data_IF_478494733590
#
_entry.id   IF_478494733590
#
_cell.length_a   1.000
_cell.length_b   1.000
_cell.length_c   1.000
_cell.angle_alpha   90.00
_cell.angle_beta   90.00
_cell.angle_gamma   90.00
#
_symmetry.space_group_name_H-M   'P 1'
#
loop_
_entity.id
_entity.type
_entity.pdbx_description
1 polymer ?
#
# COMPACT_ATOMS: atom_id res chain seq x y z
N UNK A 1 -0.22 45.69 24.57
CA UNK A 1 -0.93 45.28 25.60
C UNK A 1 -2.51 44.50 25.72
N UNK A 2 -2.84 43.45 24.96
CA UNK A 2 -3.94 42.27 24.90
C UNK A 2 -3.96 41.39 25.37
N UNK A 3 -4.48 40.83 26.39
CA UNK A 3 -4.59 39.49 27.48
C UNK A 3 -4.94 38.60 26.53
N UNK A 4 -3.72 37.25 27.26
CA UNK A 4 -4.12 36.01 26.97
C UNK A 4 -5.27 35.71 27.47
N UNK A 5 -6.53 35.11 26.59
CA UNK A 5 -7.98 34.43 26.97
C UNK A 5 -8.16 33.55 26.30
N UNK A 6 -7.56 32.50 25.49
CA UNK A 6 -8.12 31.42 24.54
C UNK A 6 -7.58 30.42 24.75
N UNK A 7 -6.79 30.03 26.10
CA UNK A 7 -6.76 28.79 26.94
C UNK A 7 -8.00 28.16 28.00
N UNK A 8 -9.28 27.90 27.09
CA UNK A 8 -10.06 27.29 28.11
C UNK A 8 -11.43 26.49 26.89
N UNK A 9 -10.90 25.50 25.92
CA UNK A 9 -12.30 25.36 24.77
C UNK A 9 -11.69 23.61 24.57
N UNK A 10 -10.85 23.56 25.52
CA UNK A 10 -10.94 21.86 25.24
C UNK A 10 -11.14 21.17 26.93
N UNK A 11 -12.08 20.73 27.26
CA UNK A 11 -12.16 20.64 28.31
C UNK A 11 -13.95 20.37 28.31
N UNK A 12 -14.64 20.10 27.20
CA UNK A 12 -15.96 20.16 27.69
C UNK A 12 -16.95 19.14 26.17
N UNK A 13 -16.18 18.19 26.05
CA UNK A 13 -16.36 16.84 25.06
C UNK A 13 -16.21 15.50 26.16
N UNK A 14 -16.00 15.31 27.30
CA UNK A 14 -16.47 14.58 28.26
C UNK A 14 -17.40 14.43 29.07
N UNK A 15 -18.52 13.55 29.10
CA UNK A 15 -19.90 13.36 29.93
C UNK A 15 -21.22 13.95 28.32
N UNK A 16 -21.26 13.08 27.70
CA UNK A 16 -22.99 13.14 27.40
C UNK A 16 -23.05 11.61 27.13
N UNK A 17 -23.03 10.82 28.73
CA UNK A 17 -23.51 9.62 28.98
C UNK A 17 -24.72 10.08 29.38
N UNK A 18 -25.61 10.22 28.47
CA UNK A 18 -27.38 9.56 28.88
C UNK A 18 -27.54 8.15 28.62
N UNK A 19 -27.93 7.97 29.70
CA UNK A 19 -28.90 6.65 30.13
C UNK A 19 -30.02 7.05 29.48
N UNK A 20 -31.00 6.14 28.51
CA UNK A 20 -32.55 6.38 28.28
C UNK A 20 -33.00 4.72 28.62
N UNK A 21 -33.93 4.63 29.39
CA UNK A 21 -34.91 3.61 29.64
C UNK A 21 -35.24 2.81 28.79
N UNK A 22 -35.35 1.65 29.12
CA UNK A 22 -35.86 0.03 28.63
C UNK A 22 -37.76 0.74 28.21
N UNK A 23 -37.93 -0.13 27.23
CA UNK A 23 -39.41 -0.51 27.26
C UNK A 23 -39.30 -1.77 26.29
N UNK A 24 -39.78 -2.45 26.56
CA UNK A 24 -40.06 -4.38 25.93
C UNK A 24 -41.04 -4.30 25.32
N UNK A 25 -41.21 -4.61 24.30
CA UNK A 25 -42.25 -5.88 23.94
C UNK A 25 -42.02 -6.59 22.86
N UNK A 26 -42.49 -7.92 23.08
CA UNK A 26 -41.84 -9.17 22.76
C UNK A 26 -43.04 -9.31 21.26
N UNK A 27 -42.01 -10.05 20.29
CA UNK A 27 -42.75 -11.45 19.82
C UNK A 27 -41.52 -11.83 19.28
N UNK A 28 -41.46 -12.70 18.76
CA UNK A 28 -40.94 -14.24 18.89
C UNK A 28 -40.67 -14.64 16.89
N UNK A 29 -40.08 -14.40 16.20
CA UNK A 29 -39.99 -15.13 14.85
C UNK A 29 -38.75 -15.53 14.46
N UNK A 30 -38.60 -16.46 13.88
CA UNK A 30 -37.94 -17.31 14.15
C UNK A 30 -37.03 -16.87 12.28
N UNK A 31 -35.40 -17.31 12.61
CA UNK A 31 -34.48 -17.48 11.88
C UNK A 31 -34.34 -17.76 10.13
N UNK A 32 -33.43 -17.65 9.28
CA UNK A 32 -31.78 -17.46 9.37
C UNK A 32 -31.21 -16.43 8.45
N UNK A 33 -30.10 -15.86 9.08
CA UNK A 33 -28.43 -15.47 8.09
C UNK A 33 -28.72 -15.01 7.24
N UNK A 34 -28.93 -13.34 7.06
CA UNK A 34 -28.10 -12.36 6.15
C UNK A 34 -26.54 -12.91 6.00
N UNK A 35 -26.21 -14.17 4.94
CA UNK A 35 -24.90 -13.92 4.54
C UNK A 35 -24.29 -12.43 4.19
N UNK A 36 -23.53 -12.46 5.18
CA UNK A 36 -22.10 -11.53 5.47
C UNK A 36 -21.40 -12.43 4.34
N UNK A 37 -20.93 -11.71 3.66
CA UNK A 37 -19.95 -12.04 2.48
C UNK A 37 -18.73 -11.71 3.21
N UNK A 38 -18.40 -12.86 4.37
CA UNK A 38 -16.65 -13.10 4.44
C UNK A 38 -16.13 -13.23 3.38
N UNK A 39 -16.06 -12.34 2.54
CA UNK A 39 -14.85 -12.53 1.87
C UNK A 39 -13.42 -13.56 2.08
N UNK A 40 -13.58 -14.40 1.94
CA UNK A 40 -12.46 -15.41 2.38
C UNK A 40 -11.03 -14.70 2.12
N UNK A 41 -10.63 -13.99 3.54
CA UNK A 41 -8.99 -13.85 3.29
C UNK A 41 -8.43 -14.79 2.99
N UNK A 42 -7.87 -14.87 1.57
CA UNK A 42 -7.50 -16.19 0.56
C UNK A 42 -6.25 -16.02 1.93
N UNK A 43 -6.01 -17.03 2.72
CA UNK A 43 -4.57 -17.56 2.90
C UNK A 43 -3.83 -18.36 2.32
N UNK A 44 -2.98 -17.11 1.56
CA UNK A 44 -2.42 -17.33 0.62
C UNK A 44 -0.98 -17.59 1.34
N UNK A 45 -0.92 -19.17 1.72
CA UNK A 45 0.34 -19.73 1.90
C UNK A 45 1.28 -18.79 1.64
N UNK A 46 2.06 -18.09 2.47
CA UNK A 46 3.44 -17.11 2.21
C UNK A 46 4.24 -17.31 1.33
N UNK A 47 4.05 -17.68 0.17
CA UNK A 47 5.26 -17.76 -0.72
C UNK A 47 6.53 -17.07 -0.42
N UNK A 48 7.43 -17.10 0.55
CA UNK A 48 8.69 -16.56 0.70
C UNK A 48 9.41 -16.60 -0.10
N UNK A 49 8.78 -14.80 -1.27
CA UNK A 49 9.55 -14.08 -1.64
C UNK A 49 10.76 -13.40 -1.12
N UNK A 50 12.13 -13.09 -1.88
CA UNK A 50 13.15 -12.36 -1.83
C UNK A 50 13.22 -11.70 -3.08
N UNK A 51 13.69 -10.55 -3.19
CA UNK A 51 14.67 -9.89 -4.17
C UNK A 51 15.69 -10.93 -5.23
N UNK A 52 16.43 -11.80 -4.50
CA UNK A 52 17.47 -12.76 -5.36
C UNK A 52 16.58 -13.78 -6.01
N UNK A 53 15.64 -13.86 -5.80
CA UNK A 53 14.65 -14.76 -6.52
C UNK A 53 13.98 -14.46 -7.71
N UNK A 54 13.51 -13.11 -7.88
CA UNK A 54 13.37 -12.48 -8.85
C UNK A 54 14.24 -11.51 -9.47
N UNK A 55 15.38 -11.07 -9.08
CA UNK A 55 16.17 -10.28 -9.86
C UNK A 55 16.85 -10.57 -11.56
N UNK A 56 16.36 -11.76 -11.52
CA UNK A 56 16.75 -12.40 -13.18
C UNK A 56 15.78 -12.88 -13.73
N UNK A 57 14.34 -12.81 -13.24
CA UNK A 57 13.08 -12.63 -13.98
C UNK A 57 12.75 -11.88 -14.49
N UNK A 58 12.04 -12.00 -15.41
CA UNK A 58 10.61 -10.76 -16.22
C UNK A 58 9.57 -10.24 -15.37
N UNK A 59 8.60 -9.33 -15.20
CA UNK A 59 7.93 -9.19 -14.70
C UNK A 59 7.00 -10.42 -15.14
N UNK A 60 6.52 -10.51 -15.67
CA UNK A 60 5.87 -11.61 -16.49
C UNK A 60 6.29 -13.14 -15.48
N UNK A 61 7.46 -13.29 -15.97
CA UNK A 61 7.69 -14.62 -14.94
C UNK A 61 7.54 -15.04 -13.43
N UNK A 62 7.97 -13.48 -12.68
CA UNK A 62 7.74 -13.08 -11.69
C UNK A 62 6.33 -13.49 -11.10
N UNK A 63 5.46 -12.46 -11.85
CA UNK A 63 4.03 -12.72 -10.90
C UNK A 63 3.20 -14.61 -11.52
N UNK A 64 3.54 -15.17 -12.67
CA UNK A 64 3.40 -16.43 -12.80
C UNK A 64 3.82 -17.03 -11.79
N UNK A 65 5.04 -16.78 -11.09
CA UNK A 65 5.72 -17.90 -10.31
C UNK A 65 5.25 -16.97 -8.64
N UNK A 66 5.28 -15.67 -8.58
CA UNK A 66 4.89 -15.32 -7.00
C UNK A 66 3.58 -14.11 -7.17
N UNK A 67 2.26 -14.43 -6.98
CA UNK A 67 1.50 -13.51 -7.27
C UNK A 67 1.75 -11.70 -6.13
N UNK A 68 1.73 -10.80 -6.65
CA UNK A 68 1.60 -9.85 -5.80
C UNK A 68 0.48 -9.35 -5.48
N UNK A 69 0.54 -8.14 -4.65
CA UNK A 69 -0.94 -8.06 -4.13
C UNK A 69 -1.07 -6.69 -4.43
N UNK A 70 -0.01 -5.99 -4.65
CA UNK A 70 0.14 -4.46 -5.50
C UNK A 70 0.92 -4.33 -6.77
N UNK A 71 0.50 -3.92 -7.71
CA UNK A 71 1.04 -3.66 -8.95
C UNK A 71 0.15 -1.96 -9.40
N UNK A 72 1.60 -1.72 -9.48
CA UNK A 72 1.42 0.34 -10.52
C UNK A 72 2.56 0.34 -11.57
N UNK A 73 1.79 0.83 -12.90
CA UNK A 73 2.56 0.91 -13.84
C UNK A 73 2.48 2.49 -14.09
N UNK A 74 3.16 3.71 -14.47
CA UNK A 74 3.49 4.48 -14.42
C UNK A 74 4.94 5.37 -15.34
N UNK A 75 4.76 6.97 -15.53
CA UNK A 75 5.99 7.58 -15.99
C UNK A 75 6.89 8.16 -15.28
N UNK A 76 8.43 8.14 -14.95
CA UNK A 76 8.93 8.55 -13.76
C UNK A 76 8.90 10.09 -13.92
N UNK A 77 8.81 10.84 -13.03
CA UNK A 77 8.39 12.26 -12.62
C UNK A 77 7.53 12.88 -12.98
N UNK A 78 6.53 12.16 -13.59
CA UNK A 78 5.10 12.57 -13.48
C UNK A 78 4.43 12.72 -12.19
N UNK A 79 2.91 12.75 -11.94
CA UNK A 79 2.58 13.27 -10.96
C UNK A 79 2.75 12.02 -10.15
N UNK A 80 1.99 10.56 -11.42
CA UNK A 80 1.75 9.33 -10.83
C UNK A 80 3.42 8.18 -10.71
N UNK A 81 4.04 9.34 -10.96
CA UNK A 81 5.75 8.67 -11.25
C UNK A 81 6.67 9.86 -10.34
N UNK A 82 5.81 10.42 -9.21
CA UNK A 82 6.44 11.07 -8.59
C UNK A 82 7.58 10.80 -7.67
N UNK A 83 8.69 11.59 -7.60
CA UNK A 83 9.80 10.98 -6.92
C UNK A 83 9.77 10.56 -5.63
N UNK A 84 9.41 10.25 -4.75
CA UNK A 84 9.30 10.36 -2.77
C UNK A 84 10.49 9.72 -2.53
N UNK A 85 10.78 9.24 -1.18
CA UNK A 85 11.84 9.11 -0.07
C UNK A 85 11.76 7.80 -0.86
N UNK A 86 10.60 7.04 -1.11
CA UNK A 86 10.39 5.60 -1.33
C UNK A 86 10.81 5.29 -2.70
N UNK A 87 10.76 5.95 -3.77
CA UNK A 87 11.58 6.02 -4.83
C UNK A 87 13.08 6.88 -5.37
N UNK A 88 13.31 7.06 -4.47
CA UNK A 88 14.74 7.91 -4.46
C UNK A 88 16.06 7.35 -5.01
N UNK A 89 16.27 6.04 -4.84
CA UNK A 89 17.31 5.00 -5.54
C UNK A 89 16.87 5.03 -7.13
N UNK A 90 16.02 5.20 -7.81
CA UNK A 90 15.85 5.54 -8.77
C UNK A 90 16.57 6.65 -9.90
N UNK A 91 17.15 7.65 -8.73
CA UNK A 91 18.07 8.45 -9.19
C UNK A 91 19.46 8.11 -9.20
N UNK A 92 19.43 7.06 -8.91
CA UNK A 92 21.19 6.32 -8.79
C UNK A 92 20.86 5.53 -10.59
N UNK A 93 19.79 5.57 -11.27
CA UNK A 93 19.59 4.57 -12.35
C UNK A 93 19.04 5.17 -13.56
N UNK A 94 18.41 6.57 -13.42
CA UNK A 94 18.05 7.87 -14.49
C UNK A 94 18.71 9.01 -14.17
N UNK A 95 19.14 9.80 -15.00
CA UNK A 95 19.37 11.16 -14.26
C UNK A 95 18.12 11.69 -14.51
N UNK A 96 18.25 12.92 -14.06
CA UNK A 96 17.19 13.94 -13.75
C UNK A 96 16.81 14.54 -15.13
N UNK A 97 17.71 15.35 -15.90
CA UNK A 97 17.22 15.42 -17.26
C UNK A 97 16.63 14.13 -18.62
N UNK A 98 16.96 12.54 -18.07
CA UNK A 98 16.11 11.44 -18.92
C UNK A 98 14.69 11.54 -18.56
N UNK A 99 14.81 11.39 -16.97
CA UNK A 99 13.23 11.68 -16.55
C UNK A 99 12.26 12.80 -16.77
N UNK A 100 12.60 13.83 -16.52
CA UNK A 100 12.27 15.35 -17.45
C UNK A 100 11.85 14.72 -19.03
N UNK A 101 12.34 14.10 -19.49
CA UNK A 101 11.53 13.62 -21.30
C UNK A 101 10.52 12.48 -20.66
N UNK A 102 10.14 12.65 -20.14
CA UNK A 102 8.63 12.26 -19.60
C UNK A 102 8.60 10.93 -20.32
N UNK A 103 9.39 9.66 -20.55
CA UNK A 103 9.91 8.36 -21.60
C UNK A 103 9.74 7.13 -20.54
N UNK A 104 10.27 7.21 -19.65
CA UNK A 104 10.90 6.50 -18.71
C UNK A 104 9.50 5.65 -17.99
N UNK A 105 9.08 4.60 -18.58
CA UNK A 105 7.92 3.76 -18.03
C UNK A 105 8.13 2.53 -16.84
N UNK A 106 7.62 2.82 -16.10
CA UNK A 106 8.31 2.08 -14.33
C UNK A 106 7.02 0.73 -14.39
N UNK A 107 7.01 0.19 -13.83
CA UNK A 107 6.56 -1.20 -13.33
C UNK A 107 6.63 -1.37 -12.17
N UNK A 108 5.90 -0.94 -10.96
CA UNK A 108 6.37 -1.49 -9.42
C UNK A 108 5.54 -2.34 -9.15
N UNK A 109 6.31 -3.06 -8.49
CA UNK A 109 5.12 -4.21 -7.84
C UNK A 109 5.58 -4.19 -6.21
N UNK A 110 4.78 -4.92 -5.68
CA UNK A 110 5.09 -5.06 -4.16
C UNK A 110 4.37 -6.48 -3.98
N UNK A 111 5.09 -7.38 -2.79
CA UNK A 111 4.76 -8.47 -2.53
C UNK A 111 4.82 -8.52 -0.76
N UNK A 112 4.05 -8.96 -0.01
CA UNK A 112 3.70 -9.27 1.65
C UNK A 112 4.95 -10.23 1.36
N UNK A 113 6.11 -10.33 2.01
CA UNK A 113 6.90 -10.93 2.25
C UNK A 113 7.30 -11.69 3.88
N UNK A 114 6.85 -10.82 4.71
CA UNK A 114 6.44 -11.63 5.85
C UNK A 114 5.10 -10.59 6.46
N UNK A 115 5.55 -11.00 8.12
CA UNK A 115 4.13 -10.19 8.78
C UNK A 115 4.13 -8.82 8.92
N UNK A 116 5.78 -8.70 8.60
CA UNK A 116 5.87 -6.65 9.21
C UNK A 116 6.33 -6.19 7.90
N UNK A 117 7.12 -6.93 6.51
CA UNK A 117 7.18 -6.42 5.48
C UNK A 117 6.89 -6.37 4.30
N UNK A 118 7.15 -5.60 3.45
CA UNK A 118 6.59 -5.64 1.97
C UNK A 118 8.41 -5.41 1.25
N UNK A 119 8.49 -6.59 0.26
CA UNK A 119 9.55 -5.97 -0.95
C UNK A 119 8.65 -5.50 -2.05
N UNK A 120 9.02 -4.04 -2.48
CA UNK A 120 8.85 -3.34 -3.92
C UNK A 120 10.11 -4.10 -4.78
N UNK A 121 9.46 -4.19 -6.11
CA UNK A 121 10.60 -4.43 -7.20
C UNK A 121 9.88 -2.91 -8.20
N UNK A 122 10.84 -2.29 -8.48
CA UNK A 122 10.83 -1.71 -10.05
C UNK A 122 11.46 -2.32 -11.29
N UNK A 123 10.35 -2.38 -12.35
CA UNK A 123 10.98 -2.71 -13.27
C UNK A 123 10.71 -1.98 -14.30
N UNK A 124 11.95 -1.66 -15.26
CA UNK A 124 12.00 -1.00 -16.61
C UNK A 124 11.54 -1.76 -17.86
N UNK A 125 11.17 -1.40 -18.44
CA UNK A 125 10.83 -1.80 -20.49
C UNK A 125 11.85 -1.44 -20.74
N UNK A 126 12.67 -2.75 -21.01
CA UNK A 126 13.97 -2.66 -21.77
C UNK A 126 14.36 -3.86 -23.34
N UNK A 127 14.23 -3.24 -24.41
CA UNK A 127 14.00 -4.33 -25.55
C UNK A 127 13.03 -5.56 -25.16
N UNK A 128 11.77 -4.47 -25.78
CA UNK A 128 10.26 -5.65 -25.33
C UNK A 128 9.96 -6.16 -23.57
N UNK A 129 11.43 -5.94 -23.22
CA UNK A 129 10.82 -6.69 -21.48
C UNK A 129 10.70 -6.07 -20.97
N UNK A 130 9.92 -6.41 -19.38
CA UNK A 130 9.92 -5.69 -18.34
C UNK A 130 10.93 -6.30 -17.11
N UNK A 131 12.53 -5.54 -16.72
CA UNK A 131 13.74 -6.32 -16.27
C UNK A 131 13.65 -5.83 -15.29
N UNK A 132 13.29 -5.89 -13.56
CA UNK A 132 13.72 -5.47 -12.52
C UNK A 132 15.20 -4.51 -13.10
N UNK A 133 15.59 -3.47 -11.95
CA UNK A 133 16.13 -2.67 -12.22
C UNK A 133 16.61 -2.05 -10.41
N UNK A 134 15.52 -2.00 -9.86
CA UNK A 134 15.66 -1.79 -8.14
C UNK A 134 14.93 -2.46 -7.30
N UNK A 135 15.20 -2.15 -6.26
CA UNK A 135 14.45 -3.20 -4.95
C UNK A 135 14.62 -2.01 -3.60
N UNK A 136 13.26 -2.01 -2.58
CA UNK A 136 13.72 -1.87 -1.66
C UNK A 136 12.58 -2.64 -0.53
N UNK A 137 12.91 -3.38 0.26
CA UNK A 137 12.27 -3.74 1.34
C UNK A 137 12.29 -2.99 3.04
N UNK A 138 10.60 -2.66 2.95
CA UNK A 138 9.96 -2.00 3.98
C UNK A 138 9.57 -2.33 4.86
N UNK A 139 9.27 -1.76 6.46
CA UNK A 139 8.21 -2.00 7.38
C UNK A 139 6.97 -1.27 6.82
N UNK A 140 5.94 -2.43 6.77
CA UNK A 140 4.04 -2.38 6.89
C UNK A 140 3.77 -0.67 7.14
N UNK A 141 4.52 -0.46 8.49
CA UNK A 141 4.07 0.74 9.24
C UNK A 141 4.97 2.00 8.72
N UNK A 142 5.61 1.77 7.93
CA UNK A 142 6.75 3.26 7.08
C UNK A 142 5.73 4.01 6.86
N UNK A 143 6.08 5.34 6.94
CA UNK A 143 5.18 5.99 6.02
C UNK A 143 6.11 7.16 5.67
N UNK A 144 5.87 7.28 4.03
CA UNK A 144 6.80 7.80 2.72
C UNK A 144 5.95 8.93 2.18
#
# INVERSE_FOLDING_TARGET
MMKKLYLLIIFFFLFYSSKSAIAEQKTIDVNPIKETSVVPEKNTQSQYISYEMVKNLSLDDALEKFPSYKKETYILGTTQGLITEFRIGLLNIFKQDEIKQGKIKITEITWQINAVENLTVWYHLQKEQWLPIDHYIWHKDSLF
#
